data_IF_841539162635
#
_entry.id   IF_841539162635
#
_cell.length_a   1.000
_cell.length_b   1.000
_cell.length_c   1.000
_cell.angle_alpha   90.00
_cell.angle_beta   90.00
_cell.angle_gamma   90.00
#
_symmetry.space_group_name_H-M   'P 1'
#
loop_
_entity.id
_entity.type
_entity.pdbx_description
1 polymer ?
#
# COMPACT_ATOMS: atom_id res chain seq x y z
N UNK A 1 -21.67 21.88 -3.97
CA UNK A 1 -20.16 20.89 -3.42
C UNK A 1 -20.71 21.02 -2.21
N UNK A 2 -21.07 19.53 -1.58
CA UNK A 2 -21.46 19.34 -0.18
C UNK A 2 -20.31 19.35 0.92
N UNK A 3 -20.44 20.47 1.98
CA UNK A 3 -18.85 19.92 2.86
C UNK A 3 -18.61 19.03 3.29
N UNK A 4 -17.14 18.37 3.04
CA UNK A 4 -16.48 17.08 3.85
C UNK A 4 -16.73 17.31 4.94
N UNK A 5 -17.84 17.13 5.62
CA UNK A 5 -17.33 16.80 7.48
C UNK A 5 -16.00 16.66 7.83
N UNK A 6 -14.86 17.23 8.50
CA UNK A 6 -14.02 16.56 8.83
C UNK A 6 -14.27 15.01 9.41
N UNK A 7 -13.62 14.25 8.81
CA UNK A 7 -13.56 13.27 9.68
C UNK A 7 -13.14 12.40 10.82
N UNK A 8 -14.10 12.08 11.80
CA UNK A 8 -14.10 12.17 13.32
C UNK A 8 -12.88 11.41 13.35
N UNK A 9 -11.84 11.76 14.02
CA UNK A 9 -10.35 10.94 14.82
C UNK A 9 -10.55 9.75 15.32
N UNK A 10 -11.85 9.92 15.96
CA UNK A 10 -12.29 8.66 16.94
C UNK A 10 -12.95 7.65 15.74
N UNK A 11 -13.38 7.91 14.88
CA UNK A 11 -14.39 6.66 13.66
C UNK A 11 -13.12 5.89 13.24
N UNK A 12 -13.84 4.42 13.48
CA UNK A 12 -13.09 3.02 13.18
C UNK A 12 -12.09 3.63 12.12
N UNK A 13 -11.26 2.87 11.59
CA UNK A 13 -10.27 3.05 10.74
C UNK A 13 -9.74 1.74 10.12
N UNK A 14 -10.42 1.06 8.46
CA UNK A 14 -9.63 -0.07 7.93
C UNK A 14 -8.78 -0.06 7.71
N UNK A 15 -7.57 -0.91 7.89
CA UNK A 15 -5.99 -0.51 7.76
C UNK A 15 -5.87 -1.93 6.44
N UNK A 16 -5.67 -1.70 5.51
CA UNK A 16 -5.18 -2.50 4.05
C UNK A 16 -4.15 -2.39 3.35
N UNK A 17 -3.13 -1.15 4.17
CA UNK A 17 -2.13 -1.09 3.59
C UNK A 17 -0.87 -2.13 4.14
N UNK A 18 -1.06 -3.01 4.30
CA UNK A 18 0.04 -4.29 5.01
C UNK A 18 -1.41 -5.29 5.71
N UNK A 19 -0.92 -5.94 6.82
CA UNK A 19 -1.91 -7.26 7.19
C UNK A 19 -2.97 -6.54 7.84
N UNK A 20 -4.24 -6.90 7.24
CA UNK A 20 -5.36 -6.31 7.37
C UNK A 20 -6.52 -6.10 8.50
N UNK A 21 -6.46 -4.86 9.48
CA UNK A 21 -6.95 -4.76 10.63
C UNK A 21 -7.60 -3.77 10.44
N UNK A 22 -8.75 -4.38 11.92
CA UNK A 22 -9.43 -2.30 12.33
C UNK A 22 -8.95 -1.88 13.45
N UNK A 23 -8.66 -0.76 13.27
CA UNK A 23 -6.89 0.46 14.28
C UNK A 23 -7.44 0.17 15.92
N UNK A 24 -8.56 -0.01 15.92
CA UNK A 24 -8.66 -0.05 17.95
C UNK A 24 -8.93 -1.56 18.35
N UNK A 25 -8.78 -2.55 17.71
CA UNK A 25 -9.19 -4.05 18.14
C UNK A 25 -8.43 -4.71 19.61
N UNK A 26 -9.08 -4.67 20.64
CA UNK A 26 -8.06 -5.67 21.47
C UNK A 26 -7.56 -7.05 21.58
N UNK A 27 -8.43 -7.37 20.00
CA UNK A 27 -8.29 -9.07 19.68
C UNK A 27 -8.52 -9.24 18.20
N UNK A 28 -7.44 -9.90 17.58
CA UNK A 28 -6.95 -9.79 16.41
C UNK A 28 -8.30 -10.79 15.85
N UNK A 29 -9.14 -10.58 15.19
CA UNK A 29 -10.13 -11.44 14.25
C UNK A 29 -9.86 -11.45 12.45
N UNK A 30 -9.05 -11.92 11.93
CA UNK A 30 -8.49 -11.66 10.25
C UNK A 30 -9.69 -12.22 9.80
N UNK A 31 -10.20 -13.09 10.08
CA UNK A 31 -11.87 -13.03 9.15
C UNK A 31 -12.61 -11.95 9.19
N UNK A 32 -12.90 -11.31 10.52
CA UNK A 32 -13.66 -10.36 10.79
C UNK A 32 -13.41 -9.14 10.06
N UNK A 33 -11.59 -8.50 9.88
CA UNK A 33 -11.20 -7.34 9.56
C UNK A 33 -11.67 -7.69 8.17
N UNK A 34 -10.95 -8.98 7.52
CA UNK A 34 -11.21 -9.30 6.06
C UNK A 34 -12.39 -8.92 5.05
N UNK A 35 -13.88 -9.13 6.18
CA UNK A 35 -15.03 -8.78 5.63
C UNK A 35 -15.09 -7.40 6.40
N UNK A 36 -14.92 -6.44 7.26
CA UNK A 36 -15.20 -5.25 7.55
C UNK A 36 -14.20 -4.42 6.12
N UNK A 37 -13.45 -5.06 5.32
CA UNK A 37 -12.53 -4.44 4.40
C UNK A 37 -13.03 -4.75 2.79
N UNK A 38 -13.56 -5.94 2.90
CA UNK A 38 -14.50 -6.57 1.91
C UNK A 38 -15.67 -5.56 1.29
N UNK A 39 -16.32 -5.34 2.94
CA UNK A 39 -17.56 -4.37 2.67
C UNK A 39 -17.24 -2.91 2.32
N UNK A 40 -15.90 -2.37 2.63
CA UNK A 40 -15.48 -0.59 2.50
C UNK A 40 -15.36 -0.88 0.70
N UNK A 41 -14.41 -1.93 0.84
CA UNK A 41 -13.45 -1.59 -0.97
C UNK A 41 -14.61 -1.97 -1.73
N UNK A 42 -15.73 -2.72 -1.63
CA UNK A 42 -17.01 -2.78 -2.40
C UNK A 42 -18.06 -2.99 -1.59
N UNK A 43 -18.68 -1.82 -1.90
CA UNK A 43 -19.87 -1.55 -1.05
C UNK A 43 -20.87 -2.12 -1.82
N UNK A 44 -22.18 -2.16 -0.99
CA UNK A 44 -23.37 -2.69 -1.33
C UNK A 44 -23.09 -4.14 -2.33
N UNK A 45 -22.70 -4.55 -2.09
CA UNK A 45 -22.84 -6.40 -2.15
C UNK A 45 -23.67 -6.95 -1.36
N UNK A 46 -24.54 -8.43 -2.07
CA UNK A 46 -25.08 -9.18 -1.33
C UNK A 46 -24.68 -10.01 -0.69
N UNK A 47 -25.61 -10.61 0.79
CA UNK A 47 -25.00 -11.80 1.47
C UNK A 47 -24.86 -12.77 0.52
N UNK A 48 -25.04 -12.69 -0.54
CA UNK A 48 -24.54 -14.27 -1.17
C UNK A 48 -23.40 -14.04 -1.61
N UNK A 49 -22.94 -13.12 -1.83
CA UNK A 49 -22.12 -12.44 -2.77
C UNK A 49 -20.62 -12.26 -1.75
N UNK A 50 -20.69 -11.59 -0.43
CA UNK A 50 -20.26 -11.66 0.59
C UNK A 50 -19.84 -13.38 0.88
N UNK A 51 -20.61 -14.06 1.22
CA UNK A 51 -20.27 -15.48 1.43
C UNK A 51 -19.08 -16.42 0.06
N UNK A 52 -19.47 -15.85 -0.79
CA UNK A 52 -18.57 -16.69 -1.71
C UNK A 52 -17.62 -15.50 -1.26
N UNK A 53 -17.30 -14.58 -1.25
CA UNK A 53 -15.98 -13.78 -1.63
C UNK A 53 -15.33 -14.14 -0.36
N UNK A 54 -15.89 -14.02 0.60
CA UNK A 54 -14.67 -14.42 1.96
C UNK A 54 -14.22 -16.25 1.88
N UNK A 55 -14.57 -16.96 0.95
CA UNK A 55 -14.48 -18.52 1.08
C UNK A 55 -14.98 -19.08 -0.69
N UNK A 56 -13.96 -18.84 -1.35
CA UNK A 56 -14.63 -19.36 -2.60
C UNK A 56 -14.73 -20.64 -3.25
N UNK A 57 -13.91 -21.54 -2.29
CA UNK A 57 -13.93 -23.26 -2.20
C UNK A 57 -14.90 -23.61 -1.26
N UNK A 58 -14.76 -22.80 0.03
CA UNK A 58 -16.13 -23.01 0.97
C UNK A 58 -16.73 -21.85 1.33
N UNK A 59 -18.07 -21.41 0.17
CA UNK A 59 -18.56 -20.34 1.17
C UNK A 59 -18.98 -20.47 2.16
N UNK A 60 -19.02 -19.22 2.83
CA UNK A 60 -20.09 -18.99 4.39
C UNK A 60 -21.33 -19.19 4.12
N UNK A 61 -21.58 -19.89 5.50
CA UNK A 61 -23.16 -19.69 4.93
C UNK A 61 -24.03 -18.80 5.59
N UNK A 62 -25.12 -18.75 5.36
CA UNK A 62 -25.62 -17.09 5.96
C UNK A 62 -25.53 -17.31 7.23
N UNK A 63 -25.84 -17.95 8.00
CA UNK A 63 -25.96 -18.09 9.02
C UNK A 63 -24.70 -17.34 9.97
N UNK A 64 -23.20 -18.05 9.57
CA UNK A 64 -21.85 -17.57 9.48
C UNK A 64 -21.70 -16.19 9.40
N UNK A 65 -22.30 -15.67 8.27
CA UNK A 65 -22.20 -14.62 7.44
C UNK A 65 -23.54 -13.48 8.82
N UNK A 66 -24.22 -13.89 8.98
CA UNK A 66 -25.13 -12.68 9.67
C UNK A 66 -24.72 -12.65 11.43
N UNK A 67 -23.89 -14.02 12.25
CA UNK A 67 -22.81 -14.14 13.34
C UNK A 67 -21.83 -12.79 13.14
N UNK A 68 -20.81 -13.14 12.23
CA UNK A 68 -19.75 -12.17 11.60
C UNK A 68 -20.19 -10.80 11.62
N UNK A 69 -21.16 -10.62 10.50
CA UNK A 69 -22.30 -9.30 10.61
C UNK A 69 -22.29 -8.38 12.24
N UNK A 70 -22.91 -9.36 12.98
CA UNK A 70 -23.50 -9.10 14.14
C UNK A 70 -22.00 -8.32 14.79
N UNK A 71 -21.22 -9.17 15.24
CA UNK A 71 -19.61 -9.16 15.72
C UNK A 71 -19.36 -7.99 15.07
N UNK A 72 -18.88 -7.31 13.75
CA UNK A 72 -18.93 -6.30 13.14
C UNK A 72 -19.45 -5.68 13.60
N UNK A 73 -20.73 -4.99 13.55
CA UNK A 73 -21.70 -4.08 14.30
C UNK A 73 -21.11 -3.76 15.53
N UNK A 74 -21.15 -4.44 16.76
CA UNK A 74 -20.78 -4.54 18.06
C UNK A 74 -19.26 -4.05 18.36
N UNK A 75 -18.30 -4.10 17.02
CA UNK A 75 -16.94 -3.85 16.98
C UNK A 75 -16.72 -2.43 16.98
N UNK A 76 -17.67 -1.80 15.42
CA UNK A 76 -17.41 -1.00 14.65
C UNK A 76 -18.72 0.55 15.73
N UNK A 77 -19.35 -0.25 16.31
CA UNK A 77 -20.12 0.53 16.88
C UNK A 77 -20.94 1.50 16.35
N UNK A 78 -21.45 2.77 16.96
CA UNK A 78 -22.03 4.13 15.88
C UNK A 78 -21.29 5.38 16.30
N UNK A 79 -21.67 6.47 15.43
CA UNK A 79 -21.27 7.42 15.53
C UNK A 79 -21.37 8.46 16.91
N UNK A 80 -20.64 9.88 16.57
CA UNK A 80 -21.49 10.50 17.60
C UNK A 80 -22.98 11.04 17.87
N UNK A 81 -24.15 10.56 16.71
CA UNK A 81 -24.87 11.03 16.44
C UNK A 81 -25.90 9.38 16.64
N UNK A 82 -25.42 8.67 17.17
CA UNK A 82 -25.84 7.45 17.54
C UNK A 82 -25.73 6.26 16.23
N UNK A 83 -26.03 6.66 14.87
CA UNK A 83 -25.91 6.03 13.65
C UNK A 83 -25.16 5.19 13.86
N UNK A 84 -25.08 3.64 13.27
CA UNK A 84 -24.17 2.67 13.60
C UNK A 84 -23.53 2.76 11.75
N UNK A 85 -22.32 2.35 12.32
CA UNK A 85 -21.05 2.70 11.30
C UNK A 85 -21.42 1.06 10.30
N UNK A 86 -22.24 0.18 10.20
CA UNK A 86 -23.02 -0.87 9.79
C UNK A 86 -23.96 -1.15 10.17
N UNK A 87 -25.14 0.05 8.98
CA UNK A 87 -26.85 -0.28 9.51
C UNK A 87 -27.13 -1.39 8.73
N UNK A 88 -27.83 -1.80 9.79
CA UNK A 88 -29.34 -3.33 9.54
C UNK A 88 -30.13 -3.11 7.91
N UNK A 89 -29.08 -2.89 6.99
CA UNK A 89 -29.48 -3.24 5.54
C UNK A 89 -29.40 -5.03 5.38
N UNK A 90 -30.76 -5.81 5.32
CA UNK A 90 -30.40 -7.06 4.52
C UNK A 90 -29.88 -7.15 3.15
N UNK A 91 -30.27 -6.10 2.08
CA UNK A 91 -30.23 -6.49 0.59
C UNK A 91 -28.72 -6.02 0.27
N UNK A 92 -28.08 -5.34 0.86
CA UNK A 92 -27.03 -4.27 0.62
C UNK A 92 -26.11 -3.58 1.15
N UNK A 93 -25.25 -4.83 1.55
CA UNK A 93 -24.52 -4.41 3.07
C UNK A 93 -23.23 -3.54 2.78
N UNK A 94 -23.31 -2.26 3.20
CA UNK A 94 -22.35 -1.18 3.31
C UNK A 94 -22.06 -0.76 4.83
N UNK A 95 -20.96 -0.31 4.81
CA UNK A 95 -20.58 0.59 5.98
C UNK A 95 -20.96 2.16 5.69
N UNK A 96 -20.96 2.93 6.61
CA UNK A 96 -21.14 4.46 7.09
C UNK A 96 -19.93 4.90 6.12
N UNK A 97 -20.38 6.25 5.47
CA UNK A 97 -19.58 7.03 4.78
C UNK A 97 -18.47 7.94 5.64
N UNK A 98 -18.44 7.70 7.08
CA UNK A 98 -17.98 8.17 8.28
C UNK A 98 -16.49 7.26 8.41
N UNK A 99 -16.62 5.78 8.41
CA UNK A 99 -15.76 4.52 8.50
C UNK A 99 -14.38 5.24 7.59
N UNK A 100 -13.72 5.26 8.04
CA UNK A 100 -11.92 5.21 7.38
C UNK A 100 -11.45 4.31 6.98
N UNK A 101 -10.32 3.94 6.07
CA UNK A 101 -9.47 3.79 5.64
C UNK A 101 -8.12 4.41 5.04
N UNK A 102 -7.13 3.69 5.51
CA UNK A 102 -5.63 4.18 5.07
C UNK A 102 -5.27 4.07 3.66
N UNK A 103 -6.14 3.26 3.10
CA UNK A 103 -6.19 3.26 1.75
C UNK A 103 -7.03 4.68 0.61
N UNK A 104 -7.65 5.07 1.24
CA UNK A 104 -8.13 6.13 1.21
C UNK A 104 -7.43 7.70 1.26
N UNK A 105 -6.78 7.47 2.71
CA UNK A 105 -6.50 8.51 2.88
C UNK A 105 -4.92 8.95 2.37
N UNK A 106 -3.96 7.37 1.93
CA UNK A 106 -2.81 7.21 0.70
C UNK A 106 -3.23 8.05 -0.36
N UNK A 107 -4.75 7.53 -1.06
CA UNK A 107 -5.18 8.44 -2.58
C UNK A 107 -4.95 9.49 -2.45
N UNK A 108 -5.27 10.04 -1.16
CA UNK A 108 -5.74 11.77 -0.86
C UNK A 108 -4.65 12.57 -0.58
N UNK A 109 -3.53 11.81 -0.10
CA UNK A 109 -1.95 11.83 0.13
C UNK A 109 -1.48 12.04 -1.09
N UNK A 110 -1.49 10.92 -2.00
CA UNK A 110 -0.48 10.96 -3.00
C UNK A 110 -0.73 12.05 -4.08
N UNK A 111 -2.02 12.37 -3.94
CA UNK A 111 -2.88 12.70 -5.49
C UNK A 111 -2.17 14.31 -4.58
N UNK A 112 -2.49 15.00 -3.33
CA UNK A 112 -2.15 15.49 -3.50
C UNK A 112 -0.60 16.27 -3.51
N UNK A 113 0.11 15.68 -3.23
CA UNK A 113 1.86 15.44 -3.15
C UNK A 113 2.12 15.69 -4.44
N UNK A 114 1.56 14.91 -5.16
CA UNK A 114 1.46 15.21 -6.68
C UNK A 114 1.37 16.17 -7.10
N UNK A 115 0.22 16.58 -6.98
CA UNK A 115 -0.52 17.98 -7.83
C UNK A 115 0.53 19.45 -7.02
N UNK A 116 1.32 19.39 -5.58
CA UNK A 116 2.61 20.25 -5.48
C UNK A 116 3.50 20.18 -5.57
N UNK A 117 3.31 18.93 -7.03
CA UNK A 117 5.17 19.27 -6.55
C UNK A 117 6.10 18.73 -5.60
N UNK A 118 7.71 18.81 -6.50
CA UNK A 118 8.44 18.68 -5.28
C UNK A 118 8.51 19.43 -4.78
N UNK A 119 8.14 21.16 -5.07
CA UNK A 119 8.78 22.03 -3.80
C UNK A 119 7.84 22.13 -2.76
N UNK A 120 6.59 21.28 -2.74
CA UNK A 120 5.53 21.17 -1.73
C UNK A 120 5.42 20.09 -1.55
N UNK A 121 5.11 19.37 -2.18
CA UNK A 121 4.29 18.08 -1.98
C UNK A 121 5.66 16.73 -1.12
N UNK A 122 6.19 16.93 -0.50
CA UNK A 122 6.95 15.72 -0.35
C UNK A 122 6.76 15.34 0.64
N UNK A 123 5.97 16.38 1.58
CA UNK A 123 5.40 16.00 3.21
C UNK A 123 3.88 14.92 2.99
N UNK A 124 3.68 15.47 1.80
CA UNK A 124 2.43 14.42 1.17
C UNK A 124 2.34 13.28 1.23
N UNK A 125 3.82 13.10 0.19
CA UNK A 125 4.07 11.79 -0.42
C UNK A 125 4.73 11.27 0.85
N UNK A 126 5.33 11.68 2.11
CA UNK A 126 6.21 10.92 3.11
C UNK A 126 4.91 10.42 4.17
N UNK A 127 4.00 11.54 4.21
CA UNK A 127 2.59 10.89 5.22
C UNK A 127 2.08 9.94 4.89
N UNK A 128 1.85 9.90 3.09
CA UNK A 128 1.49 8.70 2.67
C UNK A 128 2.39 7.46 2.80
N UNK A 129 3.37 7.21 2.03
CA UNK A 129 4.01 6.44 2.25
C UNK A 129 4.22 6.01 3.74
N UNK A 130 4.34 6.67 4.53
CA UNK A 130 4.30 6.25 6.57
C UNK A 130 2.95 5.26 6.70
N UNK A 131 1.99 5.84 5.74
CA UNK A 131 0.47 4.01 5.83
C UNK A 131 1.07 2.79 5.81
N UNK A 132 2.11 2.61 5.07
CA UNK A 132 2.51 1.17 4.18
C UNK A 132 3.35 0.66 5.67
N UNK A 133 2.55 -0.26 5.53
CA UNK A 133 2.76 -1.34 7.13
C UNK A 133 3.70 -2.97 6.08
N UNK A 134 3.96 -2.85 5.10
CA UNK A 134 4.11 -4.41 4.18
C UNK A 134 3.02 -4.16 3.14
N UNK A 135 2.72 -5.70 2.48
CA UNK A 135 2.24 -6.08 1.33
C UNK A 135 0.45 -5.83 1.91
N UNK A 136 0.18 -5.24 0.70
CA UNK A 136 -1.54 -4.86 0.92
C UNK A 136 -2.34 -6.27 1.01
N UNK A 137 -3.53 -5.96 1.95
CA UNK A 137 -4.35 -7.06 2.26
C UNK A 137 -3.91 -8.07 2.70
N UNK A 138 -2.38 -8.22 3.17
CA UNK A 138 -1.99 -9.48 3.59
C UNK A 138 -2.50 -10.42 5.17
N UNK A 139 -1.97 -11.43 5.72
CA UNK A 139 -2.79 -11.61 6.39
C UNK A 139 -2.63 -13.62 6.62
N UNK A 140 -2.86 -14.11 8.18
CA UNK A 140 -2.19 -15.73 8.12
C UNK A 140 -2.39 -16.14 7.16
N UNK A 141 -3.67 -16.07 6.67
CA UNK A 141 -4.09 -17.23 5.72
C UNK A 141 -4.10 -17.26 4.27
N UNK A 142 -3.51 -16.60 4.29
CA UNK A 142 -2.67 -16.13 2.70
C UNK A 142 -3.67 -15.43 1.69
N UNK A 143 -3.57 -15.03 0.69
CA UNK A 143 -4.00 -14.20 -0.03
C UNK A 143 -5.85 -14.24 0.03
N UNK A 144 -6.32 -13.25 0.18
CA UNK A 144 -7.97 -13.10 -0.70
C UNK A 144 -8.04 -13.08 -1.81
N UNK A 145 -8.91 -14.27 -2.39
CA UNK A 145 -9.08 -14.09 -3.65
C UNK A 145 -9.60 -12.97 -4.50
N UNK A 146 -10.49 -12.10 -3.62
CA UNK A 146 -11.33 -11.36 -4.03
C UNK A 146 -10.51 -9.66 -3.75
N UNK A 147 -9.28 -9.95 -3.33
CA UNK A 147 -8.41 -8.74 -3.16
C UNK A 147 -7.49 -8.66 -4.22
N UNK A 148 -7.33 -9.82 -5.10
CA UNK A 148 -5.80 -9.51 -5.77
C UNK A 148 -5.72 -8.63 -6.69
N UNK A 149 -7.04 -8.42 -7.62
CA UNK A 149 -7.11 -6.93 -8.55
C UNK A 149 -6.54 -5.35 -7.39
N UNK A 150 -6.87 -5.19 -6.06
CA UNK A 150 -6.81 -4.29 -5.24
C UNK A 150 -5.42 -4.43 -4.84
N UNK A 151 -4.67 -5.62 -4.25
CA UNK A 151 -3.66 -5.88 -4.26
C UNK A 151 -2.81 -5.28 -5.27
N UNK A 152 -2.99 -5.38 -6.05
CA UNK A 152 -2.02 -4.90 -7.86
C UNK A 152 -1.80 -3.75 -7.45
N UNK A 153 -3.22 -2.83 -8.11
CA UNK A 153 -3.72 -1.61 -7.27
C UNK A 153 -2.78 -0.91 -6.82
N UNK A 154 -3.02 -1.10 -5.37
CA UNK A 154 -2.18 -0.76 -4.39
C UNK A 154 -0.78 -0.54 -4.41
N UNK A 155 -0.17 -1.92 -4.77
CA UNK A 155 1.09 -1.97 -5.02
C UNK A 155 1.89 -1.15 -6.08
N UNK A 156 1.00 -0.93 -7.25
CA UNK A 156 1.59 0.02 -7.81
C UNK A 156 1.68 1.39 -8.03
N UNK A 157 0.34 1.65 -7.11
CA UNK A 157 0.16 3.34 -6.75
C UNK A 157 1.30 3.53 -5.61
N UNK A 158 1.97 2.38 -4.44
CA UNK A 158 2.72 2.77 -3.53
C UNK A 158 4.60 2.99 -4.39
N UNK A 159 4.27 1.88 -5.20
CA UNK A 159 5.89 1.61 -6.62
C UNK A 159 5.83 3.08 -6.88
N UNK A 160 4.75 3.78 -7.19
CA UNK A 160 5.10 5.07 -7.82
C UNK A 160 5.02 6.42 -6.98
N UNK A 161 4.54 6.11 -5.63
CA UNK A 161 4.68 7.24 -4.44
C UNK A 161 5.73 7.08 -4.14
N UNK A 162 6.93 5.97 -3.97
CA UNK A 162 8.15 5.38 -3.26
C UNK A 162 9.45 5.75 -4.50
N UNK A 163 9.27 5.62 -5.79
CA UNK A 163 9.72 6.07 -6.40
C UNK A 163 10.01 7.49 -7.14
N UNK A 164 8.54 8.06 -6.95
CA UNK A 164 8.90 9.86 -6.56
C UNK A 164 9.61 10.17 -5.06
N UNK A 165 9.55 10.10 -4.48
CA UNK A 165 9.93 10.36 -3.39
C UNK A 165 11.52 9.81 -3.02
N UNK A 166 11.62 9.30 -3.91
CA UNK A 166 13.45 8.44 -3.80
C UNK A 166 13.92 9.48 -4.69
N UNK A 167 13.70 9.87 -6.23
CA UNK A 167 14.25 10.78 -6.47
C UNK A 167 14.05 12.01 -6.31
N UNK A 168 13.26 12.65 -5.77
CA UNK A 168 12.93 13.80 -5.25
C UNK A 168 14.32 14.13 -4.22
N UNK A 169 14.11 12.97 -3.06
CA UNK A 169 14.79 13.05 -2.03
C UNK A 169 16.69 12.88 -2.60
N UNK A 170 16.99 12.06 -3.77
CA UNK A 170 18.32 11.88 -4.28
C UNK A 170 18.39 13.57 -4.94
N UNK A 171 17.76 14.34 -5.55
CA UNK A 171 18.12 15.58 -5.87
C UNK A 171 18.64 16.60 -4.96
N UNK A 172 17.88 16.23 -4.39
CA UNK A 172 17.50 16.98 -2.80
C UNK A 172 19.56 16.73 -1.57
N UNK A 173 19.82 15.61 -2.27
CA UNK A 173 20.64 15.17 -1.53
C UNK A 173 20.71 14.46 -0.10
N UNK A 174 18.83 14.05 0.27
CA UNK A 174 18.88 13.34 1.48
C UNK A 174 18.53 11.94 1.39
N UNK A 175 19.81 11.54 1.06
CA UNK A 175 20.40 10.13 0.81
C UNK A 175 19.09 9.02 1.88
N UNK A 176 19.21 9.56 3.12
CA UNK A 176 18.71 8.70 3.58
C UNK A 176 17.43 8.65 3.67
N UNK A 177 16.59 9.49 3.18
CA UNK A 177 15.21 9.93 3.43
C UNK A 177 15.18 8.69 1.66
N UNK A 178 15.63 9.08 0.64
CA UNK A 178 15.81 8.17 -0.52
C UNK A 178 15.35 6.86 -0.39
N UNK A 179 16.35 6.42 0.80
CA UNK A 179 16.46 5.11 0.90
C UNK A 179 15.28 4.59 1.73
N UNK A 180 15.35 4.88 2.76
CA UNK A 180 13.76 4.94 3.48
C UNK A 180 12.21 4.78 2.24
N UNK A 181 12.18 5.61 1.49
CA UNK A 181 11.40 5.43 0.13
C UNK A 181 11.54 4.19 -0.49
N UNK A 182 12.69 3.79 -0.90
CA UNK A 182 12.95 2.52 -1.50
C UNK A 182 12.65 1.26 -0.93
N UNK A 183 13.22 1.32 0.35
CA UNK A 183 13.29 0.14 1.47
C UNK A 183 11.28 -0.22 1.28
N UNK A 184 10.67 0.76 1.41
CA UNK A 184 9.48 1.06 1.84
C UNK A 184 8.43 0.07 0.64
N UNK A 185 8.77 0.32 -0.40
CA UNK A 185 8.29 0.52 -1.98
C UNK A 185 8.92 -1.08 -2.03
N UNK A 186 9.75 -1.48 -1.96
CA UNK A 186 10.49 -2.63 -2.17
C UNK A 186 9.97 -3.74 -0.81
N UNK A 187 9.40 -3.42 0.54
CA UNK A 187 8.77 -4.13 1.20
C UNK A 187 7.24 -4.44 0.60
N UNK A 188 6.89 -3.49 -0.58
CA UNK A 188 5.37 -4.02 -1.11
C UNK A 188 5.81 -5.17 -2.07
N UNK A 189 6.62 -5.13 -2.77
CA UNK A 189 7.06 -5.89 -4.24
C UNK A 189 8.64 -5.73 -4.38
N UNK A 190 8.91 -6.80 -4.33
CA UNK A 190 10.60 -7.35 -4.12
C UNK A 190 11.05 -7.24 -5.63
N UNK A 191 9.91 -7.36 -6.75
CA UNK A 191 9.67 -7.55 -7.68
C UNK A 191 10.09 -6.12 -8.76
N UNK A 192 9.87 -4.80 -8.22
CA UNK A 192 9.77 -3.82 -9.30
C UNK A 192 11.03 -2.86 -9.18
N UNK A 193 11.36 -3.37 -10.68
CA UNK A 193 13.05 -3.15 -10.83
C UNK A 193 13.39 -1.63 -10.89
N UNK A 194 12.15 -0.61 -10.94
CA UNK A 194 12.43 0.55 -10.84
C UNK A 194 12.75 1.18 -9.24
N UNK A 195 12.14 0.25 -8.67
CA UNK A 195 13.09 0.99 -6.92
C UNK A 195 14.49 0.43 -7.22
N UNK A 196 14.73 -0.86 -7.57
CA UNK A 196 16.28 -1.13 -7.85
C UNK A 196 17.16 -0.01 -8.30
N UNK A 197 16.53 0.54 -9.71
CA UNK A 197 17.37 1.32 -10.08
C UNK A 197 17.68 2.85 -9.43
N UNK A 198 16.42 2.97 -8.60
CA UNK A 198 16.66 3.94 -8.17
C UNK A 198 17.39 3.78 -6.63
N UNK A 199 17.50 2.83 -5.92
CA UNK A 199 18.61 2.27 -5.45
C UNK A 199 19.66 2.29 -5.38
N UNK A 200 20.40 2.03 -7.10
CA UNK A 200 21.73 2.22 -7.66
C UNK A 200 21.94 3.61 -7.66
N UNK A 201 20.99 4.54 -8.02
CA UNK A 201 21.12 5.67 -8.47
C UNK A 201 21.86 6.62 -7.19
N UNK A 202 20.86 6.24 -6.11
CA UNK A 202 21.19 6.90 -4.82
C UNK A 202 22.38 6.54 -4.29
N UNK A 203 22.83 5.48 -4.54
CA UNK A 203 24.48 5.18 -4.08
C UNK A 203 25.30 5.49 -4.77
N UNK A 204 25.46 5.80 -6.05
CA UNK A 204 26.24 6.69 -6.74
C UNK A 204 26.16 7.19 -6.58
N UNK A 205 25.34 8.26 -6.71
CA UNK A 205 24.80 10.12 -6.11
C UNK A 205 25.32 10.12 -4.40
N UNK A 206 25.51 8.76 -3.72
CA UNK A 206 26.16 8.97 -2.43
C UNK A 206 27.49 9.08 -2.44
N UNK A 207 27.85 8.38 -4.27
CA UNK A 207 29.52 7.90 -4.13
C UNK A 207 29.59 6.43 -3.32
N UNK A 208 28.65 5.74 -3.05
CA UNK A 208 28.76 4.78 -1.90
C UNK A 208 28.82 3.17 -3.13
N UNK A 209 30.06 3.21 -3.51
CA UNK A 209 30.13 1.93 -4.51
C UNK A 209 29.82 0.73 -4.08
N UNK A 210 30.15 0.01 -2.93
CA UNK A 210 29.78 -0.83 -2.27
C UNK A 210 27.86 -1.05 -2.41
N UNK A 211 27.47 0.20 -2.06
CA UNK A 211 25.65 0.07 -2.35
C UNK A 211 25.18 -0.38 -3.35
N UNK A 212 25.88 0.52 -4.70
CA UNK A 212 25.44 0.27 -5.88
C UNK A 212 25.30 -1.68 -6.22
N UNK A 213 26.70 -2.23 -5.85
CA UNK A 213 26.48 -3.57 -6.11
C UNK A 213 26.00 -4.17 -5.04
N UNK A 214 25.64 -4.14 -3.73
CA UNK A 214 24.73 -4.66 -3.45
C UNK A 214 23.30 -4.15 -3.96
N UNK A 215 22.86 -3.10 -4.18
CA UNK A 215 21.53 -2.91 -4.71
C UNK A 215 21.40 -4.18 -5.80
N UNK A 216 22.42 -4.38 -7.07
CA UNK A 216 22.67 -5.04 -8.40
C UNK A 216 22.55 -6.66 -7.63
N UNK A 217 23.30 -7.22 -6.86
CA UNK A 217 22.83 -8.44 -6.30
C UNK A 217 21.46 -8.81 -5.88
N UNK A 218 21.10 -8.22 -5.11
CA UNK A 218 19.43 -8.25 -4.39
C UNK A 218 18.54 -8.21 -5.83
N UNK A 219 18.40 -7.51 -6.70
CA UNK A 219 17.70 -7.45 -8.10
C UNK A 219 17.92 -8.56 -8.59
N UNK A 220 19.42 -8.71 -8.84
CA UNK A 220 19.48 -10.65 -9.42
C UNK A 220 19.40 -11.80 -8.67
N UNK A 221 18.91 -11.37 -7.03
CA UNK A 221 18.45 -12.69 -6.58
C UNK A 221 16.90 -12.68 -6.69
N UNK A 222 16.34 -11.51 -6.63
CA UNK A 222 14.94 -11.31 -6.79
C UNK A 222 14.20 -12.23 -8.39
N UNK A 223 15.30 -11.68 -8.98
CA UNK A 223 14.58 -12.19 -10.53
C UNK A 223 15.06 -13.20 -10.56
N UNK A 224 15.99 -14.07 -10.15
CA UNK A 224 16.12 -15.22 -10.17
C UNK A 224 14.90 -15.94 -9.33
N UNK A 225 14.76 -15.24 -8.38
CA UNK A 225 13.42 -15.87 -7.22
C UNK A 225 11.73 -16.42 -7.94
N UNK A 226 11.70 -15.26 -8.84
CA UNK A 226 10.22 -14.90 -9.59
C UNK A 226 10.58 -15.51 -11.15
N UNK A 227 11.59 -15.48 -11.40
CA UNK A 227 12.51 -16.32 -12.86
C UNK A 227 12.26 -15.09 -14.08
N UNK A 228 12.49 -14.04 -13.46
CA UNK A 228 12.58 -13.05 -14.49
C UNK A 228 13.57 -12.64 -15.17
N UNK A 229 13.90 -12.10 -15.80
CA UNK A 229 15.53 -11.57 -16.80
C UNK A 229 15.69 -10.01 -16.03
N UNK A 230 16.32 -9.47 -16.45
CA UNK A 230 16.91 -7.85 -16.28
C UNK A 230 16.18 -6.99 -17.06
N UNK A 231 15.21 -6.04 -16.89
CA UNK A 231 14.58 -5.38 -18.02
C UNK A 231 16.02 -4.38 -18.63
N UNK A 232 15.80 -4.22 -20.46
CA UNK A 232 16.85 -3.37 -20.40
C UNK A 232 17.15 -2.19 -20.20
N UNK A 233 16.07 -1.24 -19.07
CA UNK A 233 16.02 -0.11 -18.85
C UNK A 233 16.88 0.14 -17.12
N UNK A 234 16.92 -1.20 -16.72
CA UNK A 234 17.29 -1.58 -15.69
C UNK A 234 19.04 -1.75 -15.75
N UNK A 235 19.46 -2.37 -17.35
CA UNK A 235 21.03 -2.52 -18.02
C UNK A 235 21.37 -1.36 -17.93
N UNK A 236 20.85 -0.86 -18.71
CA UNK A 236 21.23 0.89 -19.04
C UNK A 236 21.34 1.52 -17.45
N UNK A 237 20.84 1.57 -16.71
CA UNK A 237 21.52 2.17 -15.61
C UNK A 237 22.68 1.63 -14.99
N UNK A 238 22.72 0.46 -14.77
CA UNK A 238 23.78 -0.77 -14.51
C UNK A 238 24.81 -0.32 -15.24
N UNK A 239 25.11 -0.29 -16.57
CA UNK A 239 26.07 0.43 -17.48
C UNK A 239 26.60 1.39 -17.32
N UNK A 240 25.34 2.65 -17.20
CA UNK A 240 25.82 4.15 -16.91
C UNK A 240 26.59 4.37 -15.82
N UNK A 241 26.24 3.32 -14.66
CA UNK A 241 27.07 3.71 -13.38
C UNK A 241 28.61 2.78 -12.98
N UNK A 242 28.35 1.65 -14.18
CA UNK A 242 29.87 1.16 -13.71
C UNK A 242 30.52 1.32 -14.67
N UNK A 243 30.54 2.45 -15.97
CA UNK A 243 31.33 2.97 -16.70
C UNK A 243 32.50 3.79 -16.10
N UNK A 244 33.47 4.12 -16.60
CA UNK A 244 34.45 4.80 -15.95
C UNK A 244 34.34 6.16 -16.06
N UNK A 245 34.48 7.19 -15.81
CA UNK A 245 33.84 8.55 -16.05
C UNK A 245 35.09 9.20 -17.27
N UNK A 246 34.86 9.65 -18.43
CA UNK A 246 35.53 9.90 -19.04
C UNK A 246 37.01 10.74 -18.52
N UNK A 247 37.75 10.49 -18.74
CA UNK A 247 38.69 10.80 -18.41
C UNK A 247 39.09 12.01 -18.90
N UNK A 248 39.13 13.08 -17.59
CA UNK A 248 39.34 14.53 -18.07
C UNK A 248 40.98 14.31 -18.59
N UNK A 249 41.33 14.11 -19.99
CA UNK A 249 42.17 14.50 -20.84
C UNK A 249 42.63 15.88 -20.64
N UNK A 250 42.87 16.47 -19.24
CA UNK A 250 43.95 17.51 -19.27
C UNK A 250 45.25 17.14 -19.84
N UNK A 251 45.02 18.65 -20.88
CA UNK A 251 46.50 18.97 -21.32
C UNK A 251 47.12 19.84 -20.53
#
# INVERSE_FOLDING_TARGET
MEPVEPLDPHAPEIQVLGPVALADADEPGYRLDALAALIYLRPGQSPQSLCEAMDPDRPWSRSTLHTRLSELRVRLGADGDGEPYLPRDQTRIRLSSRVRCDWTRFQTLARRGRHKGQSAGVRELEAALALVRGRPLSGPSGELPWATPLVQEMTVRITEVAHTLAAWHRSAGDFEAARRAVTTGLSVSDGDEVLYQDWMLIEDAAGNRPGVYTAIEQLQAANRRLGLTIRPETEAVIAGILSPAPHAQGQ
#
